data_IF_369025151736
#
_entry.id   IF_369025151736
#
_cell.length_a   1.000
_cell.length_b   1.000
_cell.length_c   1.000
_cell.angle_alpha   90.00
_cell.angle_beta   90.00
_cell.angle_gamma   90.00
#
_symmetry.space_group_name_H-M   'P 1'
#
loop_
_entity.id
_entity.type
_entity.pdbx_description
1 polymer ?
#
# COMPACT_ATOMS: atom_id res chain seq x y z
N UNK A 1 -14.54 -14.04 24.60
CA UNK A 1 -14.51 -12.17 24.30
C UNK A 1 -14.16 -11.81 22.92
N UNK A 2 -14.97 -11.71 22.54
CA UNK A 2 -14.39 -11.04 20.98
C UNK A 2 -14.96 -9.37 21.17
N UNK A 3 -13.92 -8.53 21.21
CA UNK A 3 -13.84 -7.57 20.90
C UNK A 3 -13.12 -6.77 19.92
N UNK A 4 -13.90 -6.96 18.89
CA UNK A 4 -13.51 -6.42 17.46
C UNK A 4 -13.39 -5.52 16.93
N UNK A 5 -12.37 -4.39 17.16
CA UNK A 5 -12.31 -2.78 16.71
C UNK A 5 -11.69 -2.99 15.58
N UNK A 6 -11.82 -2.44 14.27
CA UNK A 6 -11.46 -2.41 13.02
C UNK A 6 -11.73 -0.95 12.82
N UNK A 7 -11.36 -0.28 13.26
CA UNK A 7 -11.79 1.24 12.71
C UNK A 7 -10.71 1.72 11.79
N UNK A 8 -10.72 1.44 10.44
CA UNK A 8 -9.32 1.46 9.24
C UNK A 8 -9.89 3.03 8.96
N UNK A 9 -8.94 3.66 8.99
CA UNK A 9 -9.21 5.18 8.19
C UNK A 9 -8.16 4.68 7.37
N UNK A 10 -8.70 5.12 5.84
CA UNK A 10 -8.01 5.64 4.77
C UNK A 10 -7.68 7.41 4.84
N UNK A 11 -6.19 7.72 4.51
CA UNK A 11 -5.77 8.81 4.52
C UNK A 11 -6.60 9.84 3.74
N UNK A 12 -6.70 10.90 3.42
CA UNK A 12 -7.32 12.05 2.65
C UNK A 12 -5.98 11.99 1.49
N UNK A 13 -6.84 12.65 0.25
CA UNK A 13 -5.76 12.65 -1.12
C UNK A 13 -4.51 13.35 -0.59
N UNK A 14 -4.70 14.79 0.44
CA UNK A 14 -3.78 15.33 0.77
C UNK A 14 -2.70 14.85 1.99
N UNK A 15 -3.33 14.37 2.63
CA UNK A 15 -2.36 13.60 3.54
C UNK A 15 -1.55 12.46 3.07
N UNK A 16 -2.20 11.67 1.78
CA UNK A 16 -1.36 10.74 1.16
C UNK A 16 -0.27 11.11 0.34
N UNK A 17 -0.56 12.70 -0.65
CA UNK A 17 0.90 13.43 -1.16
C UNK A 17 1.66 13.48 -0.38
N UNK A 18 1.46 14.37 0.69
CA UNK A 18 2.29 15.11 1.50
C UNK A 18 3.02 13.34 2.26
N UNK A 19 2.63 12.54 2.40
CA UNK A 19 3.23 11.22 2.94
C UNK A 19 4.41 10.79 1.78
N UNK A 20 4.08 10.85 0.47
CA UNK A 20 4.54 10.34 -0.94
C UNK A 20 5.99 11.25 -0.89
N UNK A 21 5.65 12.75 -1.00
CA UNK A 21 6.63 13.75 -1.26
C UNK A 21 7.68 13.72 0.00
N UNK A 22 7.17 13.60 1.56
CA UNK A 22 7.87 13.17 2.47
C UNK A 22 8.95 11.88 2.21
N UNK A 23 8.11 11.40 1.48
CA UNK A 23 9.23 10.05 1.67
C UNK A 23 10.32 9.83 0.58
N UNK A 24 9.78 10.40 -0.36
CA UNK A 24 11.13 10.49 -1.31
C UNK A 24 11.79 12.01 -1.29
N UNK A 25 11.94 13.13 -0.07
CA UNK A 25 12.72 14.21 0.24
C UNK A 25 13.73 13.22 1.31
N UNK A 26 12.74 12.63 1.80
CA UNK A 26 14.04 11.86 2.90
C UNK A 26 14.53 10.81 2.76
N UNK A 27 14.35 9.86 1.31
CA UNK A 27 14.68 8.46 1.15
C UNK A 27 13.98 7.46 2.45
N UNK A 28 13.06 7.50 2.87
CA UNK A 28 11.85 7.05 4.03
C UNK A 28 11.15 6.15 2.76
N UNK A 29 10.16 5.19 3.41
CA UNK A 29 9.03 4.59 3.25
C UNK A 29 7.84 4.92 3.88
N UNK A 30 6.82 5.25 2.95
CA UNK A 30 4.97 5.64 2.93
C UNK A 30 4.83 5.17 4.22
N UNK A 31 3.97 5.25 4.72
CA UNK A 31 2.70 4.64 6.07
C UNK A 31 2.47 3.80 5.50
N UNK A 32 1.75 2.83 6.26
CA UNK A 32 0.81 1.81 5.93
C UNK A 32 -0.50 2.46 5.72
N UNK A 33 -1.14 3.37 6.35
CA UNK A 33 -2.60 4.22 5.59
C UNK A 33 -2.28 5.05 4.05
N UNK A 34 -1.22 5.21 4.38
CA UNK A 34 -0.78 5.49 2.67
C UNK A 34 -0.47 4.67 1.40
N UNK A 35 -0.06 3.67 1.85
CA UNK A 35 0.20 2.27 1.22
C UNK A 35 -1.45 2.06 0.57
N UNK A 36 -2.47 1.28 1.58
CA UNK A 36 -3.81 1.38 1.97
C UNK A 36 -4.39 2.01 1.02
N UNK A 37 -4.29 3.91 1.17
CA UNK A 37 -5.06 4.95 0.67
C UNK A 37 -4.93 4.52 -0.93
N UNK A 38 -3.07 4.56 -1.19
CA UNK A 38 -3.45 4.33 -2.67
C UNK A 38 -3.77 2.78 -3.39
N UNK A 39 -3.82 1.77 -2.83
CA UNK A 39 -4.05 0.71 -3.24
C UNK A 39 -6.06 0.54 -2.95
N UNK A 40 -6.41 1.73 -2.54
CA UNK A 40 -7.85 2.23 -2.63
C UNK A 40 -8.54 2.61 -3.67
N UNK A 41 -7.66 3.73 -4.17
CA UNK A 41 -7.43 4.36 -5.38
C UNK A 41 -7.56 4.07 -6.82
N UNK A 42 -6.71 2.52 -6.25
CA UNK A 42 -5.88 1.65 -7.66
C UNK A 42 -7.12 0.68 -7.64
N UNK A 43 -7.94 -0.05 -6.90
CA UNK A 43 -8.86 -1.09 -7.18
C UNK A 43 -10.03 -0.70 -7.55
N UNK A 44 -10.03 0.82 -7.87
CA UNK A 44 -11.76 1.03 -7.84
C UNK A 44 -10.96 2.61 -9.62
N UNK A 45 -11.84 2.21 -10.66
CA UNK A 45 -13.54 1.48 -10.78
C UNK A 45 -13.29 0.15 -11.23
N UNK A 46 -12.15 -0.49 -11.70
CA UNK A 46 -11.98 -1.94 -12.12
C UNK A 46 -11.27 -2.99 -10.41
N UNK A 47 -11.79 -4.11 -10.66
CA UNK A 47 -11.47 -5.20 -10.07
C UNK A 47 -10.99 -5.70 -9.99
N UNK A 48 -9.45 -5.22 -10.26
CA UNK A 48 -8.27 -6.04 -11.49
C UNK A 48 -7.57 -6.70 -10.76
N UNK A 49 -7.63 -6.58 -9.59
CA UNK A 49 -6.41 -7.18 -8.49
C UNK A 49 -6.75 -7.81 -7.17
N UNK A 50 -6.77 -8.87 -6.91
CA UNK A 50 -7.00 -9.27 -5.34
C UNK A 50 -5.99 -8.74 -4.47
N UNK A 51 -5.04 -8.50 -4.74
CA UNK A 51 -4.14 -8.08 -3.79
C UNK A 51 -3.59 -6.61 -3.45
N UNK A 52 -4.47 -5.79 -4.36
CA UNK A 52 -4.50 -4.56 -4.43
C UNK A 52 -6.05 -4.29 -3.37
N UNK A 53 -7.06 -4.80 -3.66
CA UNK A 53 -8.23 -5.16 -2.94
C UNK A 53 -7.92 -5.77 -1.41
N UNK A 54 -7.16 -6.65 -1.16
CA UNK A 54 -7.10 -6.81 0.28
C UNK A 54 -5.94 -6.24 0.94
N UNK A 55 -5.43 -5.61 0.23
CA UNK A 55 -4.21 -4.14 0.76
C UNK A 55 -5.28 -3.09 1.44
N UNK A 56 -5.83 -2.61 0.76
CA UNK A 56 -6.98 -1.56 0.93
C UNK A 56 -8.17 -1.91 1.70
N UNK A 57 -8.18 -3.10 2.35
CA UNK A 57 -9.11 -3.25 3.37
C UNK A 57 -8.31 -4.40 4.42
N UNK A 58 -7.27 -4.21 4.41
CA UNK A 58 -5.94 -4.87 5.30
C UNK A 58 -6.32 -6.13 5.58
N UNK A 59 -6.90 -6.52 4.97
CA UNK A 59 -6.73 -8.68 4.86
C UNK A 59 -5.23 -9.03 4.10
N UNK A 60 -5.27 -10.43 4.66
CA UNK A 60 -4.06 -10.90 4.13
C UNK A 60 -3.69 -11.30 2.63
N UNK A 61 -2.42 -10.67 1.95
CA UNK A 61 -2.64 -11.00 0.84
C UNK A 61 -0.80 -11.18 0.63
N UNK A 62 -0.70 -11.69 -0.87
CA UNK A 62 0.63 -11.81 -0.74
C UNK A 62 1.45 -11.23 -1.68
N UNK A 63 2.68 -10.91 -1.06
CA UNK A 63 4.03 -9.73 -1.53
C UNK A 63 4.25 -9.96 -3.10
N UNK A 64 4.20 -11.02 -3.32
CA UNK A 64 5.77 -11.42 -4.51
C UNK A 64 4.10 -10.74 -5.86
N UNK A 65 2.63 -11.63 -5.62
CA UNK A 65 1.85 -11.47 -6.44
C UNK A 65 1.49 -9.84 -6.47
N UNK A 66 0.85 -9.01 -5.35
CA UNK A 66 0.97 -7.64 -4.88
C UNK A 66 1.91 -6.97 -6.00
N UNK A 67 3.39 -7.28 -5.81
CA UNK A 67 4.78 -6.62 -7.09
C UNK A 67 4.19 -6.63 -8.64
N UNK A 68 3.75 -7.79 -8.99
CA UNK A 68 3.60 -7.99 -10.18
C UNK A 68 2.49 -6.91 -10.18
N UNK A 69 1.27 -6.72 -9.87
CA UNK A 69 0.14 -5.89 -9.67
C UNK A 69 0.54 -4.58 -9.76
N UNK A 70 1.56 -4.28 -8.93
CA UNK A 70 1.99 -2.74 -9.36
C UNK A 70 2.88 -2.44 -10.04
N UNK A 71 3.37 -3.43 -10.64
CA UNK A 71 4.27 -3.46 -11.99
C UNK A 71 3.50 -3.54 -13.20
N UNK A 72 2.27 -3.73 -13.42
CA UNK A 72 1.33 -3.41 -14.17
C UNK A 72 0.30 -2.10 -14.49
N UNK A 73 0.57 -1.51 -13.23
CA UNK A 73 -0.36 -0.14 -13.29
C UNK A 73 0.85 1.35 -13.48
N UNK A 74 0.70 1.67 -14.81
CA UNK A 74 1.72 3.02 -15.89
C UNK A 74 1.23 3.88 -15.23
N UNK A 75 -0.33 4.18 -14.76
CA UNK A 75 -0.52 5.49 -14.96
C UNK A 75 -0.45 6.53 -13.65
N UNK A 76 0.18 5.89 -12.62
CA UNK A 76 0.22 7.01 -11.72
C UNK A 76 1.58 5.92 -10.98
N UNK A 77 2.94 6.69 -11.70
CA UNK A 77 4.44 5.92 -11.43
C UNK A 77 4.94 6.33 -10.04
N UNK A 78 4.31 7.46 -9.76
CA UNK A 78 4.50 7.67 -8.41
C UNK A 78 4.33 7.10 -7.02
N UNK A 79 3.00 6.79 -7.17
CA UNK A 79 1.97 6.06 -6.32
C UNK A 79 2.85 4.68 -6.38
N UNK A 80 3.09 3.83 -7.64
CA UNK A 80 3.81 2.97 -7.77
C UNK A 80 4.72 2.38 -7.26
N UNK A 81 5.43 3.70 -7.68
CA UNK A 81 7.07 3.36 -6.76
C UNK A 81 7.25 3.62 -5.16
N UNK A 82 6.26 4.59 -4.61
CA UNK A 82 5.71 4.23 -3.10
C UNK A 82 5.15 3.34 -2.59
N UNK A 83 4.38 2.46 -3.27
CA UNK A 83 3.81 0.90 -3.03
C UNK A 83 5.03 -0.39 -3.32
N UNK A 84 5.74 0.23 -4.11
CA UNK A 84 6.78 -1.06 -4.44
C UNK A 84 7.96 -0.84 -3.13
N UNK A 85 8.38 0.25 -2.74
CA UNK A 85 9.67 0.86 -1.69
C UNK A 85 8.88 0.25 -0.31
N UNK A 86 7.14 0.58 -0.11
CA UNK A 86 6.79 -0.06 1.26
C UNK A 86 6.90 -1.44 1.18
N UNK A 87 6.10 -2.37 0.31
CA UNK A 87 6.67 -3.89 -0.04
C UNK A 87 7.91 -3.98 0.22
N UNK A 88 9.02 -3.64 -0.47
CA UNK A 88 9.99 -4.53 -0.36
C UNK A 88 10.66 -4.19 1.40
N UNK A 89 10.32 -2.63 1.70
CA UNK A 89 10.42 -2.52 3.43
C UNK A 89 9.59 -3.95 4.32
N UNK A 90 8.51 -4.70 3.99
CA UNK A 90 8.00 -5.64 4.65
C UNK A 90 8.51 -6.49 4.24
N UNK A 91 8.80 -6.82 3.31
CA UNK A 91 9.37 -7.59 3.32
C UNK A 91 10.91 -8.38 3.84
N UNK A 92 11.64 -7.09 4.00
CA UNK A 92 12.53 -7.10 4.67
C UNK A 92 12.83 -7.22 6.35
N UNK A 93 11.30 -7.02 6.80
CA UNK A 93 10.95 -6.96 8.14
C UNK A 93 10.51 -8.58 7.96
N UNK A 94 9.84 -9.07 7.15
CA UNK A 94 9.68 -10.51 7.51
C UNK A 94 10.47 -11.22 7.62
N UNK A 95 11.46 -10.96 6.40
CA UNK A 95 12.87 -11.85 6.44
C UNK A 95 14.01 -11.68 7.77
N UNK A 96 13.48 -10.26 8.52
CA UNK A 96 14.36 -10.03 9.55
C UNK A 96 13.65 -10.76 11.11
N UNK A 97 12.07 -11.69 10.94
CA UNK A 97 11.46 -12.26 11.97
C UNK A 97 11.28 -13.61 11.90
N UNK A 98 11.91 -14.24 11.04
CA UNK A 98 11.36 -15.82 10.79
C UNK A 98 13.10 -16.25 11.45
#
# INVERSE_FOLDING_TARGET
MKTSVNTYRLGTSKETYDDIEYAWAMGSVVSDQTARTIASYWHSPANTSRNLTALSHGNEFDTDELREEIEREVTHPDDANALRAWVDNLDGFLAATA
#
